data_IF_350859172645
#
_entry.id   IF_350859172645
#
_cell.length_a   1.000
_cell.length_b   1.000
_cell.length_c   1.000
_cell.angle_alpha   90.00
_cell.angle_beta   90.00
_cell.angle_gamma   90.00
#
_symmetry.space_group_name_H-M   'P 1'
#
loop_
_entity.id
_entity.type
_entity.pdbx_description
1 polymer ?
#
# COMPACT_ATOMS: atom_id res chain seq x y z
N UNK A 1 1.64 -9.75 19.02
CA UNK A 1 -0.06 -9.74 18.89
C UNK A 1 -0.42 -10.84 19.48
N UNK A 2 -1.70 -10.84 19.56
CA UNK A 2 -2.52 -12.18 19.51
C UNK A 2 -2.65 -13.49 18.34
N UNK A 3 -2.34 -12.96 16.95
CA UNK A 3 -1.81 -13.25 16.08
C UNK A 3 -0.55 -14.14 15.97
N UNK A 4 0.32 -13.08 16.30
CA UNK A 4 1.64 -13.62 16.23
C UNK A 4 2.32 -14.41 17.17
N UNK A 5 1.17 -14.83 18.55
CA UNK A 5 1.36 -15.44 19.42
C UNK A 5 0.67 -16.95 19.23
N UNK A 6 -0.63 -16.84 18.35
CA UNK A 6 -0.91 -17.96 18.10
C UNK A 6 -0.21 -18.83 16.68
N UNK A 7 0.34 -18.05 15.86
CA UNK A 7 1.19 -18.96 14.99
C UNK A 7 2.79 -19.46 15.75
N UNK A 8 2.99 -18.48 16.62
CA UNK A 8 4.21 -19.29 17.59
C UNK A 8 4.11 -20.19 18.22
N UNK A 9 2.73 -20.65 19.14
CA UNK A 9 2.23 -21.84 19.73
C UNK A 9 2.09 -22.93 19.12
N UNK A 10 2.08 -22.70 17.47
CA UNK A 10 2.10 -24.35 16.96
C UNK A 10 2.72 -24.66 15.95
N UNK A 11 4.16 -23.88 16.26
CA UNK A 11 5.72 -23.96 15.83
C UNK A 11 6.66 -24.57 17.01
N UNK A 12 7.35 -25.69 16.48
CA UNK A 12 8.57 -26.32 17.49
C UNK A 12 8.91 -25.17 17.40
N UNK A 13 10.65 -25.31 18.38
CA UNK A 13 11.33 -25.06 18.66
C UNK A 13 12.46 -24.84 17.38
N UNK A 14 13.02 -23.25 16.66
CA UNK A 14 13.91 -23.20 15.25
C UNK A 14 12.82 -23.89 13.99
N UNK A 15 11.49 -23.76 14.19
CA UNK A 15 10.48 -24.31 13.08
C UNK A 15 10.41 -23.86 12.75
N UNK A 16 10.92 -22.83 11.09
CA UNK A 16 10.52 -22.17 9.70
C UNK A 16 9.22 -21.65 9.98
N UNK A 17 8.78 -19.89 9.63
CA UNK A 17 7.53 -20.09 8.92
C UNK A 17 7.19 -20.38 7.51
N UNK A 18 5.77 -21.51 7.30
CA UNK A 18 5.25 -21.61 6.52
C UNK A 18 4.41 -21.08 5.67
N UNK A 19 3.84 -20.44 4.26
CA UNK A 19 3.16 -19.83 3.80
C UNK A 19 2.09 -19.88 4.25
N UNK A 20 1.45 -21.18 4.70
CA UNK A 20 0.03 -21.12 5.66
C UNK A 20 0.62 -20.13 7.02
N UNK A 21 1.45 -20.28 7.86
CA UNK A 21 1.71 -19.25 8.83
C UNK A 21 1.50 -17.37 8.20
N UNK A 22 2.21 -17.21 7.16
CA UNK A 22 2.20 -15.87 6.76
C UNK A 22 0.70 -15.44 6.50
N UNK A 23 -0.01 -16.41 5.65
CA UNK A 23 -1.23 -16.19 5.20
C UNK A 23 -2.39 -15.66 6.03
N UNK A 24 -2.22 -16.23 7.57
CA UNK A 24 -2.59 -16.25 8.28
C UNK A 24 -2.75 -14.60 8.98
N UNK A 25 -1.76 -13.57 9.13
CA UNK A 25 -0.77 -12.17 9.03
C UNK A 25 -1.90 -11.57 8.60
N UNK A 26 -3.19 -11.67 8.78
CA UNK A 26 -3.93 -10.61 8.28
C UNK A 26 -3.91 -9.25 9.06
N UNK A 27 -4.16 -9.53 10.27
CA UNK A 27 -3.83 -8.03 11.05
C UNK A 27 -2.34 -7.33 10.51
N UNK A 28 -1.04 -7.70 11.00
CA UNK A 28 -0.17 -7.37 10.91
C UNK A 28 -0.10 -6.89 9.19
N UNK A 29 -0.67 -7.74 8.05
CA UNK A 29 -0.44 -6.85 6.94
C UNK A 29 -1.32 -6.03 6.71
N UNK A 30 -2.68 -5.83 7.53
CA UNK A 30 -3.18 -4.63 7.82
C UNK A 30 -2.73 -3.06 8.24
N UNK A 31 -1.99 -3.44 9.37
CA UNK A 31 -0.89 -2.70 10.15
C UNK A 31 -0.11 -2.09 8.44
N UNK A 32 1.13 -2.90 8.20
CA UNK A 32 2.05 -2.67 6.90
C UNK A 32 1.09 -1.79 6.11
N UNK A 33 -0.13 -2.12 5.36
CA UNK A 33 -0.89 -1.34 4.46
C UNK A 33 -0.67 0.25 5.54
N UNK A 34 -1.30 0.33 6.24
CA UNK A 34 -1.92 1.73 7.54
C UNK A 34 -0.23 2.59 7.45
N UNK A 35 0.76 1.76 7.71
CA UNK A 35 2.14 1.96 7.59
C UNK A 35 2.51 2.85 6.44
N UNK A 36 2.19 1.90 5.05
CA UNK A 36 2.40 2.32 3.19
C UNK A 36 1.38 3.81 3.13
N UNK A 37 0.23 3.28 3.87
CA UNK A 37 -0.43 4.81 3.51
C UNK A 37 0.08 6.36 4.01
N UNK A 38 0.21 6.28 5.27
CA UNK A 38 0.73 7.42 6.38
C UNK A 38 2.24 7.68 5.98
N UNK A 39 2.68 7.05 5.75
CA UNK A 39 4.15 6.88 5.70
C UNK A 39 5.46 5.94 4.81
N UNK A 40 4.50 6.55 3.13
CA UNK A 40 5.06 5.48 2.04
C UNK A 40 6.52 6.12 1.86
N UNK A 41 7.24 4.87 1.50
CA UNK A 41 8.79 5.25 1.36
C UNK A 41 9.41 5.84 0.04
N UNK A 42 8.14 5.73 -0.68
CA UNK A 42 8.05 6.44 -2.12
C UNK A 42 6.94 7.34 -1.89
N UNK A 43 7.27 8.76 -2.37
CA UNK A 43 5.90 9.52 -2.34
C UNK A 43 5.04 10.06 -3.59
N UNK A 44 6.09 9.25 -4.40
CA UNK A 44 4.89 9.51 -5.49
C UNK A 44 5.86 9.50 -6.78
N UNK A 45 5.42 9.30 -8.23
CA UNK A 45 6.11 8.66 -9.47
C UNK A 45 5.93 10.02 -10.64
N UNK A 46 6.89 10.41 -11.43
CA UNK A 46 6.63 11.48 -12.63
C UNK A 46 6.61 10.17 -13.94
N UNK A 47 5.78 10.94 -14.50
CA UNK A 47 5.48 10.50 -16.16
C UNK A 47 5.60 11.90 -17.01
N UNK A 48 5.81 11.70 -17.98
CA UNK A 48 6.38 12.50 -18.82
C UNK A 48 4.82 12.55 -20.16
N UNK A 49 4.17 13.61 -20.24
CA UNK A 49 3.21 13.70 -21.42
C UNK A 49 3.74 13.90 -23.17
N UNK A 50 4.05 12.42 -23.64
CA UNK A 50 4.14 12.58 -24.64
C UNK A 50 3.36 13.17 -26.10
N UNK A 51 2.08 13.18 -26.07
CA UNK A 51 1.82 14.41 -26.70
C UNK A 51 0.98 15.37 -25.47
N UNK A 52 -0.01 16.84 -26.06
CA UNK A 52 -0.50 17.58 -25.51
C UNK A 52 -1.61 16.75 -24.88
N UNK A 53 -1.93 17.01 -23.48
CA UNK A 53 -3.65 16.19 -23.00
C UNK A 53 -4.06 17.50 -22.65
N UNK A 54 -5.65 16.93 -22.93
CA UNK A 54 -6.46 17.87 -22.01
C UNK A 54 -7.26 16.84 -20.87
N UNK A 55 -7.05 17.17 -19.16
CA UNK A 55 -7.88 17.01 -18.46
C UNK A 55 -8.14 17.83 -17.13
N UNK A 56 -9.60 17.13 -17.13
CA UNK A 56 -10.66 18.18 -16.49
C UNK A 56 -10.59 19.49 -16.57
N UNK A 57 -10.36 20.29 -18.36
CA UNK A 57 -10.02 21.37 -18.26
C UNK A 57 -8.52 22.36 -18.26
N UNK A 58 -7.63 20.80 -17.76
CA UNK A 58 -6.22 21.75 -17.68
C UNK A 58 -5.96 21.26 -19.14
N UNK A 59 -5.29 22.26 -19.42
CA UNK A 59 -4.13 21.57 -20.83
C UNK A 59 -2.48 21.48 -20.14
N UNK A 60 -2.23 20.38 -20.76
CA UNK A 60 -1.23 19.54 -20.12
C UNK A 60 0.27 19.52 -21.72
N UNK A 61 1.15 20.43 -21.96
CA UNK A 61 2.11 20.34 -23.16
C UNK A 61 2.62 19.14 -22.88
N UNK A 62 3.08 18.73 -24.17
CA UNK A 62 3.94 18.14 -24.40
C UNK A 62 4.75 17.92 -23.90
N UNK A 63 5.76 16.92 -23.24
CA UNK A 63 7.22 17.43 -22.72
C UNK A 63 7.70 17.58 -21.77
N UNK A 64 5.82 18.00 -20.64
CA UNK A 64 6.24 18.01 -18.97
C UNK A 64 5.76 17.11 -18.39
N UNK A 65 6.27 17.22 -16.96
CA UNK A 65 6.57 16.23 -15.96
C UNK A 65 5.20 15.57 -15.14
N UNK A 66 4.64 15.20 -15.51
CA UNK A 66 3.37 15.20 -14.32
C UNK A 66 3.77 13.79 -13.48
N UNK A 67 3.80 14.59 -12.06
CA UNK A 67 4.20 13.88 -10.78
C UNK A 67 2.86 13.57 -9.80
N UNK A 68 2.76 12.14 -9.64
CA UNK A 68 1.42 11.80 -8.95
C UNK A 68 2.12 11.56 -7.44
N UNK A 69 1.40 12.43 -6.94
CA UNK A 69 1.81 12.56 -5.20
C UNK A 69 1.00 11.54 -4.51
N UNK A 70 1.19 10.04 -4.50
CA UNK A 70 0.67 9.20 -3.76
C UNK A 70 0.52 9.85 -2.50
N UNK A 71 1.20 10.06 -1.61
CA UNK A 71 1.03 10.19 -0.04
C UNK A 71 -0.22 11.66 0.16
N UNK A 72 -0.21 12.48 -0.56
CA UNK A 72 -1.16 13.44 -0.83
C UNK A 72 -2.41 12.72 -0.86
N UNK A 73 -3.05 12.07 -1.87
CA UNK A 73 -3.92 11.43 -2.18
C UNK A 73 -4.50 10.34 -1.07
N UNK A 74 -3.52 9.64 -0.41
CA UNK A 74 -3.47 8.75 0.88
C UNK A 74 -4.06 9.54 2.20
N UNK A 75 -3.70 10.99 2.15
CA UNK A 75 -4.04 11.50 3.29
C UNK A 75 -5.11 12.67 2.96
N UNK A 76 -5.78 12.27 1.66
CA UNK A 76 -7.35 13.28 1.39
C UNK A 76 -7.85 12.87 2.27
N UNK A 77 -8.75 13.96 2.97
CA UNK A 77 -10.12 13.62 3.87
C UNK A 77 -11.25 12.73 2.97
N UNK A 78 -11.07 13.53 1.44
CA UNK A 78 -12.00 12.59 1.33
C UNK A 78 -12.14 11.21 -0.02
N UNK A 79 -11.37 10.85 0.54
CA UNK A 79 -10.74 9.33 0.53
C UNK A 79 -10.85 8.63 1.77
N UNK A 80 -9.85 8.83 3.14
CA UNK A 80 -9.81 8.41 4.40
C UNK A 80 -9.81 9.65 5.09
N UNK A 81 -11.42 8.73 5.88
CA UNK A 81 -12.02 10.03 7.11
C UNK A 81 -11.11 10.02 8.38
N UNK A 82 -10.26 10.70 8.75
CA UNK A 82 -9.81 11.39 9.81
C UNK A 82 -8.14 10.62 9.04
N UNK A 83 -7.52 11.20 8.35
CA UNK A 83 -6.89 10.85 7.68
C UNK A 83 -5.33 10.58 8.15
N UNK A 84 -5.44 11.25 9.52
CA UNK A 84 -3.75 11.55 9.99
C UNK A 84 -4.37 9.97 11.37
N UNK A 85 -5.22 10.00 11.13
CA UNK A 85 -5.44 8.82 12.55
C UNK A 85 -4.86 7.14 11.75
N UNK A 86 -3.76 6.87 12.37
CA UNK A 86 -3.63 5.52 12.00
C UNK A 86 -4.45 4.96 12.76
N UNK A 87 -5.19 4.00 11.78
CA UNK A 87 -6.67 3.48 11.84
C UNK A 87 -6.09 1.67 10.81
N UNK A 88 -5.68 0.76 11.25
CA UNK A 88 -5.56 -0.68 10.23
C UNK A 88 -6.78 -1.24 9.94
N UNK A 89 -7.68 -0.93 10.36
CA UNK A 89 -8.86 -1.08 10.15
C UNK A 89 -9.77 -0.72 9.21
N UNK A 90 -9.25 0.34 8.60
CA UNK A 90 -9.33 0.89 7.26
C UNK A 90 -9.22 -0.41 6.60
N UNK A 91 -8.53 -1.11 6.19
CA UNK A 91 -8.31 -2.17 5.27
C UNK A 91 -8.76 -3.90 5.60
N UNK A 92 -10.11 -3.45 6.70
CA UNK A 92 -10.97 -4.76 6.70
C UNK A 92 -12.08 -4.90 5.48
N UNK A 93 -12.23 -3.45 4.75
CA UNK A 93 -13.05 -3.57 3.71
C UNK A 93 -12.49 -2.62 2.34
N UNK A 94 -11.13 -3.40 1.41
CA UNK A 94 -10.33 -2.51 0.59
C UNK A 94 -11.29 -1.98 -0.40
N UNK A 95 -12.40 -3.16 -0.97
CA UNK A 95 -12.97 -2.09 -1.96
C UNK A 95 -13.89 -0.95 -1.63
N UNK A 96 -14.10 -0.45 -0.39
CA UNK A 96 -14.91 1.01 -0.23
C UNK A 96 -13.71 2.27 -0.12
N UNK A 97 -12.20 1.52 -0.68
CA UNK A 97 -11.35 2.48 -1.15
C UNK A 97 -11.47 2.46 -2.75
N UNK A 98 -11.71 4.54 -3.35
CA UNK A 98 -11.72 3.91 -4.68
C UNK A 98 -10.53 3.63 -5.62
N UNK A 99 -10.72 3.12 -6.64
CA UNK A 99 -9.67 3.01 -7.54
C UNK A 99 -8.74 3.92 -8.01
N UNK A 100 -7.37 3.69 -7.30
CA UNK A 100 -6.32 4.49 -7.35
C UNK A 100 -5.63 5.18 -6.47
N UNK A 101 -6.84 5.70 -5.26
CA UNK A 101 -6.66 6.03 -4.07
C UNK A 101 -6.23 5.63 -2.91
N UNK A 102 -5.95 4.62 -3.34
CA UNK A 102 -4.02 3.71 -2.67
C UNK A 102 -3.68 2.98 -3.28
N UNK A 103 -2.47 3.33 -4.13
CA UNK A 103 -1.21 2.70 -4.69
C UNK A 103 -0.08 2.70 -3.92
N UNK A 104 0.62 2.40 -2.69
CA UNK A 104 1.48 2.12 -1.65
C UNK A 104 2.09 1.40 -3.41
N UNK A 105 2.13 0.84 -4.06
CA UNK A 105 3.09 -0.41 -4.68
C UNK A 105 2.79 0.16 -6.60
N UNK A 106 2.45 1.43 -7.06
CA UNK A 106 2.26 2.42 -8.17
C UNK A 106 0.90 1.74 -8.48
N UNK A 107 0.81 1.46 -10.09
CA UNK A 107 -0.50 0.92 -10.64
C UNK A 107 -0.40 1.15 -12.77
N UNK A 108 -0.99 0.37 -13.07
CA UNK A 108 -1.40 -0.26 -14.44
C UNK A 108 0.42 -0.43 -14.41
N UNK A 109 0.48 -0.76 -15.95
CA UNK A 109 1.89 -1.56 -16.33
C UNK A 109 3.14 -0.95 -15.70
N UNK A 110 3.50 0.10 -15.05
CA UNK A 110 4.44 0.36 -14.06
C UNK A 110 4.16 -0.28 -12.42
N UNK A 111 3.39 -0.82 -12.53
CA UNK A 111 3.19 -1.36 -10.97
C UNK A 111 4.26 -2.37 -10.22
N UNK A 112 4.61 -2.57 -8.85
CA UNK A 112 6.26 -2.36 -8.63
C UNK A 112 6.02 -3.77 -8.67
N UNK A 113 6.87 -4.70 -9.77
CA UNK A 113 6.96 -6.29 -9.31
C UNK A 113 6.95 -7.06 -8.43
N UNK A 114 7.82 -6.36 -7.18
CA UNK A 114 8.01 -6.58 -5.85
C UNK A 114 7.11 -6.43 -4.96
N UNK A 115 5.83 -6.31 -5.40
CA UNK A 115 4.65 -6.30 -4.71
C UNK A 115 4.62 -7.55 -3.45
N UNK A 116 4.66 -8.51 -4.07
CA UNK A 116 4.32 -9.40 -3.49
C UNK A 116 5.55 -10.51 -3.01
N UNK A 117 6.63 -10.18 -3.17
CA UNK A 117 8.34 -9.99 -2.41
C UNK A 117 8.10 -9.42 -0.80
N UNK A 118 7.75 -8.10 -1.46
CA UNK A 118 7.76 -6.57 -0.54
C UNK A 118 6.84 -7.36 0.88
N UNK A 119 5.71 -7.61 0.84
CA UNK A 119 4.39 -8.52 1.24
C UNK A 119 4.75 -9.22 1.99
N UNK A 120 5.14 -10.09 1.74
CA UNK A 120 6.16 -12.04 2.03
C UNK A 120 7.13 -11.20 3.25
N UNK A 121 8.06 -10.34 2.46
CA UNK A 121 9.46 -9.58 3.22
C UNK A 121 8.64 -9.22 4.87
N UNK A 122 8.08 -8.17 4.28
CA UNK A 122 7.08 -7.34 5.75
C UNK A 122 6.93 -8.41 6.89
N UNK A 123 5.71 -9.55 6.13
CA UNK A 123 5.37 -10.29 7.04
C UNK A 123 6.28 -11.18 8.10
N UNK A 124 6.94 -11.57 7.59
CA UNK A 124 8.00 -12.15 7.75
C UNK A 124 9.31 -11.73 8.67
N UNK A 125 9.74 -10.30 8.62
CA UNK A 125 10.25 -9.84 8.88
C UNK A 125 9.55 -9.15 10.71
N UNK A 126 8.37 -8.99 10.42
CA UNK A 126 7.54 -8.65 11.48
C UNK A 126 6.89 -9.28 12.80
N UNK A 127 7.15 -10.37 12.26
CA UNK A 127 6.52 -11.95 12.76
C UNK A 127 8.11 -12.33 14.28
#
# INVERSE_FOLDING_TARGET
>A
TTEQEEIARRKGPNEPLTWDDVSRMKYTWKVALETLRTVPPIFGSFRTAVKDIEYHGYHIPKGWQVFTAQRITHLDGNFFNDPVKFDPTRFDNHTSIPPYCFVPFGGGPRMCPGNEFARTEILVTMH
#
